data_IF_990002400424
#
_entry.id   IF_990002400424
#
_cell.length_a   1.000
_cell.length_b   1.000
_cell.length_c   1.000
_cell.angle_alpha   90.00
_cell.angle_beta   90.00
_cell.angle_gamma   90.00
#
_symmetry.space_group_name_H-M   'P 1'
#
loop_
_entity.id
_entity.type
_entity.pdbx_description
1 polymer ?
#
# COMPACT_ATOMS: atom_id res chain seq x y z
N UNK A 1 77.10 -67.78 -11.39
CA UNK A 1 76.16 -67.81 -11.77
C UNK A 1 75.16 -67.08 -10.70
N UNK A 2 75.19 -66.22 -10.31
CA UNK A 2 74.81 -65.54 -9.26
C UNK A 2 74.53 -64.14 -8.99
N UNK A 3 75.23 -63.47 -10.09
CA UNK A 3 75.34 -62.04 -9.76
C UNK A 3 73.75 -61.43 -10.42
N UNK A 4 73.99 -62.07 -11.90
CA UNK A 4 72.81 -61.44 -13.25
C UNK A 4 71.11 -61.65 -12.49
N UNK A 5 70.80 -62.99 -11.21
CA UNK A 5 69.42 -63.01 -11.11
C UNK A 5 68.99 -61.93 -9.73
N UNK A 6 70.13 -61.93 -9.48
CA UNK A 6 70.54 -60.94 -7.90
C UNK A 6 69.87 -59.03 -8.64
N UNK A 7 70.74 -58.75 -9.70
CA UNK A 7 70.43 -57.39 -9.94
C UNK A 7 68.85 -57.30 -11.03
N UNK A 8 68.54 -58.64 -11.45
CA UNK A 8 66.98 -59.03 -11.77
C UNK A 8 65.78 -58.50 -11.08
N UNK A 9 65.81 -59.14 -9.65
CA UNK A 9 64.95 -58.71 -8.63
C UNK A 9 65.15 -57.39 -8.23
N UNK A 10 66.26 -56.77 -7.84
CA UNK A 10 66.42 -55.09 -7.76
C UNK A 10 65.84 -54.58 -8.44
N UNK A 11 65.91 -54.93 -9.92
CA UNK A 11 65.16 -54.22 -10.79
C UNK A 11 64.17 -54.19 -10.90
N UNK A 12 63.32 -55.65 -10.75
CA UNK A 12 61.93 -55.41 -10.32
C UNK A 12 61.39 -54.84 -9.25
N UNK A 13 61.66 -54.68 -7.93
CA UNK A 13 61.72 -54.29 -6.86
C UNK A 13 61.25 -52.72 -6.90
N UNK A 14 62.35 -52.08 -7.60
CA UNK A 14 62.79 -50.68 -8.49
C UNK A 14 61.21 -50.26 -8.82
N UNK A 15 61.53 -51.14 -10.25
CA UNK A 15 59.82 -50.96 -11.12
C UNK A 15 58.73 -50.97 -10.46
N UNK A 16 58.98 -51.71 -9.26
CA UNK A 16 57.31 -51.90 -8.33
C UNK A 16 57.50 -50.43 -7.62
N UNK A 17 58.32 -49.87 -7.00
CA UNK A 17 58.82 -48.92 -6.22
C UNK A 17 58.15 -47.77 -7.16
N UNK A 18 59.24 -47.51 -8.14
CA UNK A 18 58.75 -46.19 -9.34
C UNK A 18 56.70 -46.30 -9.49
N UNK A 19 56.13 -47.62 -9.59
CA UNK A 19 54.68 -48.21 -9.86
C UNK A 19 54.04 -47.19 -8.96
N UNK A 20 54.28 -47.02 -7.19
CA UNK A 20 53.68 -46.68 -6.24
C UNK A 20 53.75 -45.31 -5.73
N UNK A 21 55.13 -44.60 -6.74
CA UNK A 21 54.54 -43.29 -6.47
C UNK A 21 53.50 -42.47 -7.17
N UNK A 22 53.02 -43.13 -7.99
CA UNK A 22 51.83 -42.48 -9.00
C UNK A 22 50.33 -42.55 -8.39
N UNK A 23 49.91 -43.04 -6.85
CA UNK A 23 49.10 -43.32 -6.53
C UNK A 23 48.62 -42.18 -5.26
N UNK A 24 49.59 -41.68 -4.87
CA UNK A 24 50.02 -40.05 -4.47
C UNK A 24 48.87 -38.74 -5.15
N UNK A 25 47.95 -39.15 -5.87
CA UNK A 25 47.13 -37.76 -6.10
C UNK A 25 46.03 -37.62 -5.25
N UNK A 26 46.98 -36.77 -4.32
CA UNK A 26 46.14 -35.92 -2.92
C UNK A 26 44.88 -34.71 -4.06
N UNK A 27 44.17 -35.52 -4.12
CA UNK A 27 42.93 -34.83 -4.71
C UNK A 27 42.68 -33.75 -3.22
N UNK A 28 43.37 -32.61 -3.69
CA UNK A 28 42.53 -31.09 -2.29
C UNK A 28 41.06 -31.53 -2.72
N UNK A 29 40.23 -31.72 -1.52
CA UNK A 29 38.88 -31.38 -1.50
C UNK A 29 38.92 -29.51 -1.19
N UNK A 30 38.79 -29.28 -2.51
CA UNK A 30 38.41 -28.23 -2.56
C UNK A 30 36.85 -28.29 -2.13
N UNK A 31 37.29 -28.01 -0.85
CA UNK A 31 35.93 -27.37 -0.18
C UNK A 31 35.08 -26.56 -1.12
N UNK A 32 34.43 -26.87 -2.17
CA UNK A 32 33.69 -26.40 -2.61
C UNK A 32 32.55 -25.36 -2.08
N UNK A 33 33.25 -24.08 -1.07
CA UNK A 33 32.47 -22.95 -0.92
C UNK A 33 31.62 -22.87 -1.76
N UNK A 34 30.49 -23.21 -1.60
CA UNK A 34 29.32 -22.66 -2.19
C UNK A 34 28.99 -21.24 -2.07
N UNK A 35 29.30 -20.56 -3.31
CA UNK A 35 29.39 -19.40 -3.12
C UNK A 35 27.87 -19.13 -2.55
N UNK A 36 27.43 -18.50 -1.74
CA UNK A 36 26.53 -17.97 -1.16
C UNK A 36 25.86 -16.85 -1.58
N UNK A 37 25.11 -17.35 -3.27
CA UNK A 37 24.71 -16.26 -4.09
C UNK A 37 23.79 -15.62 -3.24
N UNK A 38 24.26 -13.87 -3.08
CA UNK A 38 23.18 -13.30 -2.49
C UNK A 38 22.00 -13.44 -3.09
N UNK A 39 20.56 -13.11 -2.04
CA UNK A 39 19.89 -13.63 -2.16
C UNK A 39 18.85 -12.48 -3.23
N UNK A 40 18.18 -12.94 -4.04
CA UNK A 40 17.81 -11.46 -5.04
C UNK A 40 16.84 -10.88 -4.33
N UNK A 41 17.25 -9.65 -4.83
CA UNK A 41 17.31 -8.42 -4.06
C UNK A 41 15.16 -8.67 -4.18
N UNK A 42 14.63 -9.15 -5.33
CA UNK A 42 13.25 -9.18 -5.21
C UNK A 42 12.33 -10.23 -4.09
N UNK A 43 13.11 -10.79 -3.51
CA UNK A 43 12.63 -12.07 -2.44
C UNK A 43 12.75 -11.29 -0.99
N UNK A 44 13.21 -10.14 -1.25
CA UNK A 44 13.88 -9.29 0.32
C UNK A 44 13.28 -8.74 0.45
N UNK A 45 12.11 -8.64 1.77
CA UNK A 45 10.96 -8.39 2.60
C UNK A 45 11.62 -6.75 2.90
N UNK A 46 11.12 -5.40 2.44
CA UNK A 46 11.15 -4.24 2.76
C UNK A 46 9.85 -3.72 3.68
N UNK A 47 10.42 -2.73 4.69
CA UNK A 47 9.24 -1.64 5.31
C UNK A 47 9.15 -0.80 4.30
N UNK A 48 7.62 -0.64 4.50
CA UNK A 48 7.14 0.39 3.46
C UNK A 48 6.42 1.25 4.89
N UNK A 49 5.96 2.69 4.34
CA UNK A 49 5.37 3.79 4.99
C UNK A 49 3.91 3.08 5.75
N UNK A 50 3.40 3.36 6.82
CA UNK A 50 2.20 2.23 7.28
C UNK A 50 1.51 3.66 6.75
N UNK A 51 0.05 2.83 6.17
CA UNK A 51 -0.75 4.37 5.56
C UNK A 51 -1.45 4.81 6.69
N UNK A 52 -1.68 6.51 6.58
CA UNK A 52 -2.63 7.20 7.47
C UNK A 52 -4.03 6.55 7.56
N UNK A 53 -4.38 6.33 9.16
CA UNK A 53 -5.87 5.81 9.20
C UNK A 53 -6.63 6.84 9.42
N UNK A 54 -7.80 6.13 9.22
CA UNK A 54 -9.27 6.86 9.29
C UNK A 54 -9.06 7.28 10.97
N UNK A 55 -9.24 8.40 11.43
CA UNK A 55 -9.38 8.59 12.91
C UNK A 55 -10.36 7.41 14.00
N UNK A 56 -9.75 7.40 15.09
CA UNK A 56 -10.84 6.71 16.14
C UNK A 56 -11.62 6.84 15.93
N UNK A 57 -12.15 8.60 15.86
CA UNK A 57 -13.10 9.28 16.21
C UNK A 57 -14.44 9.61 15.00
N UNK A 58 -14.41 9.03 14.04
CA UNK A 58 -14.52 8.93 12.71
C UNK A 58 -14.86 7.49 11.69
N UNK A 59 -15.05 6.72 13.33
CA UNK A 59 -14.78 5.24 12.98
C UNK A 59 -16.05 4.67 12.70
N UNK A 60 -16.96 5.30 13.08
CA UNK A 60 -18.55 5.33 12.71
C UNK A 60 -19.16 5.54 11.36
N UNK A 61 -18.29 6.96 11.06
CA UNK A 61 -18.82 7.56 9.96
C UNK A 61 -18.63 6.77 8.84
N UNK A 62 -17.84 5.26 9.15
CA UNK A 62 -17.04 4.94 7.48
C UNK A 62 -17.46 3.61 7.68
N UNK A 63 -18.46 3.03 9.10
CA UNK A 63 -18.20 1.22 9.24
C UNK A 63 -18.45 0.68 8.11
N UNK A 64 -19.81 1.64 7.70
CA UNK A 64 -20.89 0.40 6.21
C UNK A 64 -20.20 0.68 4.78
N UNK A 65 -19.08 1.64 4.44
CA UNK A 65 -18.43 1.17 3.75
C UNK A 65 -17.39 0.12 3.33
N UNK A 66 -17.68 -0.69 3.44
CA UNK A 66 -17.20 -2.38 3.36
C UNK A 66 -16.04 -2.54 2.27
N UNK A 67 -15.69 -1.56 1.08
CA UNK A 67 -14.25 -1.87 0.30
C UNK A 67 -13.48 -1.44 0.69
N UNK A 68 -13.96 0.00 1.40
CA UNK A 68 -13.07 1.12 2.04
C UNK A 68 -12.05 0.10 3.16
N UNK A 69 -12.92 -0.55 3.89
CA UNK A 69 -11.99 -1.49 4.98
C UNK A 69 -11.22 -3.04 4.19
N UNK A 70 -12.13 -3.00 3.27
CA UNK A 70 -10.96 -4.50 2.79
C UNK A 70 -9.97 -3.92 2.05
N UNK A 71 -9.86 -2.74 0.88
CA UNK A 71 -8.76 -1.82 0.77
C UNK A 71 -7.43 -1.94 1.80
N UNK A 72 -8.09 -1.35 2.87
CA UNK A 72 -7.07 -0.74 4.17
C UNK A 72 -6.70 -2.14 4.87
N UNK A 73 -7.65 -3.40 5.15
CA UNK A 73 -7.12 -4.83 5.07
C UNK A 73 -6.12 -4.92 4.86
N UNK A 74 -6.27 -5.19 2.98
CA UNK A 74 -5.49 -5.82 2.44
C UNK A 74 -3.87 -4.97 2.59
N UNK A 75 -3.59 -3.35 2.66
CA UNK A 75 -2.58 -2.60 3.01
C UNK A 75 -1.85 -2.99 3.75
N UNK A 76 -2.54 -3.86 5.06
CA UNK A 76 -1.52 -4.00 6.19
C UNK A 76 -0.53 -5.37 5.95
N UNK A 77 -1.01 -5.80 4.77
CA UNK A 77 0.34 -6.60 4.23
C UNK A 77 1.72 -5.84 3.50
N UNK A 78 1.38 -4.87 2.91
CA UNK A 78 2.21 -3.78 2.10
C UNK A 78 3.13 -3.29 3.28
N UNK A 79 2.92 -2.78 4.07
CA UNK A 79 3.86 -2.40 5.42
C UNK A 79 5.20 -3.32 5.20
N UNK A 80 4.92 -4.19 5.04
CA UNK A 80 6.19 -5.42 5.20
C UNK A 80 5.75 -6.60 3.99
N UNK A 81 6.60 -6.32 3.05
CA UNK A 81 6.13 -6.88 1.36
C UNK A 81 7.59 -7.23 0.84
N UNK A 82 7.79 -8.03 0.45
CA UNK A 82 9.28 -8.46 -0.82
C UNK A 82 8.23 -7.96 -1.77
N UNK A 83 9.25 -7.20 -3.20
CA UNK A 83 9.09 -7.35 -4.85
C UNK A 83 7.84 -7.79 -5.40
N UNK A 84 8.49 -9.23 -5.06
CA UNK A 84 7.78 -10.30 -5.76
C UNK A 84 6.44 -10.70 -5.04
N UNK A 85 6.36 -10.70 -4.03
CA UNK A 85 4.96 -10.84 -3.09
C UNK A 85 3.94 -9.64 -3.62
N UNK A 86 4.60 -8.29 -3.40
CA UNK A 86 3.82 -7.02 -3.94
C UNK A 86 3.19 -7.18 -5.60
N UNK A 87 4.17 -8.15 -6.08
CA UNK A 87 3.49 -7.99 -7.75
C UNK A 87 2.91 -9.43 -7.95
N UNK A 88 3.01 -10.53 -7.17
CA UNK A 88 2.10 -11.15 -6.96
C UNK A 88 0.63 -10.96 -6.20
N UNK A 89 0.52 -10.18 -5.57
CA UNK A 89 -0.62 -9.41 -5.02
C UNK A 89 -1.36 -8.60 -6.08
N UNK A 90 -1.03 -8.05 -6.94
CA UNK A 90 -1.28 -6.66 -7.50
C UNK A 90 -2.24 -6.84 -8.06
N UNK A 91 -2.57 -7.83 -9.09
CA UNK A 91 -4.01 -7.59 -9.87
C UNK A 91 -4.99 -7.97 -8.50
N UNK A 92 -4.84 -8.51 -7.77
CA UNK A 92 -5.89 -9.11 -6.62
C UNK A 92 -6.21 -7.41 -5.95
N UNK A 93 -5.55 -6.25 -5.55
CA UNK A 93 -5.18 -5.57 -5.14
C UNK A 93 -5.77 -4.31 -6.40
N UNK A 94 -5.43 -4.25 -7.35
CA UNK A 94 -6.31 -3.55 -8.31
C UNK A 94 -7.67 -3.73 -8.86
N UNK A 95 -7.83 -5.04 -8.58
CA UNK A 95 -9.42 -5.53 -8.35
C UNK A 95 -10.59 -4.82 -6.94
N UNK A 96 -9.80 -5.06 -6.12
CA UNK A 96 -10.10 -4.53 -4.68
C UNK A 96 -10.44 -3.11 -4.71
N UNK A 97 -9.98 -2.47 -5.12
CA UNK A 97 -9.69 -0.65 -5.31
C UNK A 97 -10.31 -0.54 -7.00
N UNK A 98 -10.74 -1.28 -7.57
CA UNK A 98 -11.92 -1.05 -8.96
C UNK A 98 -13.28 -0.97 -8.03
N UNK A 99 -13.23 -2.19 -7.09
CA UNK A 99 -14.30 -2.22 -6.41
C UNK A 99 -14.56 -1.09 -5.68
N UNK A 100 -13.97 -0.98 -4.77
CA UNK A 100 -13.73 0.85 -3.92
C UNK A 100 -14.86 1.81 -4.80
N UNK A 101 -13.74 1.81 -6.03
CA UNK A 101 -14.13 3.05 -7.33
C UNK A 101 -15.24 2.90 -7.55
N UNK A 102 -16.00 1.71 -7.49
CA UNK A 102 -17.28 1.89 -8.29
C UNK A 102 -18.35 1.40 -7.70
N UNK A 103 -17.90 1.33 -6.27
CA UNK A 103 -19.30 0.98 -5.67
C UNK A 103 -19.89 2.59 -4.93
N UNK A 104 -21.06 2.24 -4.56
CA UNK A 104 -22.01 3.17 -3.40
C UNK A 104 -21.88 3.38 -2.52
N UNK A 105 -20.84 4.55 -2.38
CA UNK A 105 -20.35 5.27 -1.42
C UNK A 105 -21.37 6.01 -0.38
N UNK A 106 -21.26 5.94 0.96
CA UNK A 106 -21.84 7.31 1.56
C UNK A 106 -21.68 8.48 1.25
N UNK A 107 -23.12 9.50 1.38
CA UNK A 107 -23.40 10.60 0.35
C UNK A 107 -22.33 11.31 0.51
N UNK A 108 -22.04 11.56 2.31
CA UNK A 108 -21.08 12.62 2.49
C UNK A 108 -19.62 12.53 2.01
N UNK A 109 -18.97 11.15 0.94
CA UNK A 109 -18.00 11.33 0.63
C UNK A 109 -18.26 11.33 -0.71
N UNK A 110 -19.23 11.29 -1.15
CA UNK A 110 -19.07 11.19 -2.81
C UNK A 110 -19.40 12.49 -3.30
N UNK A 111 -18.46 13.45 -3.33
CA UNK A 111 -17.85 14.58 -3.40
C UNK A 111 -16.20 14.39 -4.39
N UNK A 112 -16.13 15.38 -5.33
CA UNK A 112 -15.16 15.62 -6.38
C UNK A 112 -13.71 15.30 -5.93
N UNK A 113 -13.52 15.99 -4.56
CA UNK A 113 -11.90 15.69 -3.97
C UNK A 113 -11.94 14.36 -3.41
N UNK A 114 -12.83 13.69 -3.19
CA UNK A 114 -12.47 12.24 -2.29
C UNK A 114 -12.78 11.37 -3.84
N UNK A 115 -13.68 11.21 -4.41
CA UNK A 115 -13.48 10.78 -5.72
C UNK A 115 -12.22 10.68 -6.75
N UNK A 116 -11.97 12.34 -6.89
CA UNK A 116 -10.38 11.95 -7.32
C UNK A 116 -9.30 11.45 -6.52
N UNK A 117 -9.16 11.33 -5.04
CA UNK A 117 -7.86 10.55 -4.76
C UNK A 117 -8.16 8.86 -5.13
N UNK A 118 -9.86 8.68 -4.80
CA UNK A 118 -9.73 7.12 -5.47
C UNK A 118 -9.22 6.76 -6.27
N UNK A 119 -9.13 7.80 -7.74
CA UNK A 119 -9.14 7.65 -9.26
C UNK A 119 -7.22 7.90 -9.44
N UNK A 120 -6.96 8.48 -8.43
CA UNK A 120 -5.38 8.44 -7.79
C UNK A 120 -4.80 6.89 -7.42
N UNK A 121 -5.48 6.63 -6.42
CA UNK A 121 -4.95 5.17 -5.81
C UNK A 121 -5.50 3.81 -7.25
N UNK A 122 -6.70 4.39 -7.90
CA UNK A 122 -6.74 3.18 -9.07
C UNK A 122 -5.82 3.11 -10.06
N UNK A 123 -5.31 4.57 -10.35
CA UNK A 123 -4.25 4.75 -10.86
C UNK A 123 -2.95 3.92 -11.11
N UNK A 124 -2.52 4.35 -9.86
CA UNK A 124 -0.99 3.93 -9.41
C UNK A 124 -1.30 1.92 -9.15
N UNK A 125 -2.69 1.62 -8.70
CA UNK A 125 -2.34 0.05 -8.46
C UNK A 125 -2.70 -0.72 -9.87
N UNK A 126 -3.06 0.39 -11.11
CA UNK A 126 -2.95 -0.26 -12.39
C UNK A 126 -1.84 0.02 -12.92
N UNK A 127 -1.03 0.80 -12.96
CA UNK A 127 0.57 0.84 -12.69
C UNK A 127 1.44 -0.30 -12.21
N UNK A 128 0.90 -0.78 -11.48
CA UNK A 128 1.68 -1.18 -10.02
C UNK A 128 1.44 -3.10 -11.10
N UNK A 129 0.12 -3.10 -11.02
CA UNK A 129 -0.32 -4.31 -12.08
C UNK A 129 0.20 -4.66 -13.21
N UNK A 130 0.52 -3.36 -14.16
CA UNK A 130 1.09 -3.70 -15.33
C UNK A 130 2.93 -3.43 -15.20
N UNK A 131 3.43 -3.45 -14.37
CA UNK A 131 4.73 -3.53 -13.82
C UNK A 131 5.45 -5.28 -13.90
N UNK A 132 3.92 -5.86 -13.27
CA UNK A 132 3.92 -7.07 -13.75
C UNK A 132 4.70 -7.93 -14.95
N UNK A 133 4.15 -7.39 -15.85
CA UNK A 133 4.01 -8.02 -17.57
C UNK A 133 5.50 -7.34 -18.10
N UNK A 134 6.45 -6.43 -16.88
CA UNK A 134 7.83 -6.47 -17.17
C UNK A 134 8.79 -7.27 -17.16
N UNK A 135 9.67 -8.18 -18.09
CA UNK A 135 10.37 -8.82 -17.81
C UNK A 135 11.93 -8.86 -16.92
N UNK A 136 11.99 -7.02 -17.01
CA UNK A 136 13.31 -6.99 -16.14
C UNK A 136 13.19 -6.16 -15.50
N UNK A 137 12.35 -5.91 -14.24
CA UNK A 137 11.90 -4.72 -13.49
C UNK A 137 12.74 -4.68 -12.44
N UNK A 138 13.46 -3.92 -11.83
CA UNK A 138 14.09 -4.00 -10.32
C UNK A 138 13.37 -3.60 -9.51
N UNK A 139 13.83 -4.30 -8.31
CA UNK A 139 13.31 -4.34 -7.04
C UNK A 139 12.84 -2.80 -6.61
N UNK A 140 14.08 -1.67 -6.65
CA UNK A 140 13.36 -0.58 -6.13
C UNK A 140 12.49 0.04 -6.89
N UNK A 141 12.16 -0.10 -8.73
CA UNK A 141 11.28 0.41 -8.93
C UNK A 141 9.70 -0.29 -8.43
N UNK A 142 9.60 -1.61 -8.31
CA UNK A 142 8.64 -1.89 -7.55
C UNK A 142 8.29 -1.20 -6.07
N UNK A 143 9.34 -1.21 -5.39
CA UNK A 143 9.19 -1.08 -3.87
C UNK A 143 9.11 0.47 -4.28
N UNK A 144 9.28 1.46 -4.89
CA UNK A 144 8.55 2.60 -5.40
C UNK A 144 7.20 3.44 -5.95
N UNK A 145 6.66 2.06 -6.35
CA UNK A 145 5.95 1.69 -7.22
C UNK A 145 4.48 1.49 -5.79
N UNK A 146 5.26 0.90 -4.90
CA UNK A 146 4.43 0.63 -3.45
C UNK A 146 4.46 1.36 -2.59
N UNK A 147 5.15 2.32 -2.80
CA UNK A 147 5.33 3.64 -1.47
C UNK A 147 4.02 4.65 -2.32
N UNK A 148 4.38 4.76 -3.75
CA UNK A 148 3.26 5.57 -4.30
C UNK A 148 1.49 5.19 -3.71
N UNK A 149 1.49 4.25 -4.34
CA UNK A 149 0.12 3.16 -4.02
C UNK A 149 -0.33 3.02 -2.33
N UNK A 150 1.34 3.08 -1.38
CA UNK A 150 0.28 3.14 -0.20
C UNK A 150 0.14 4.82 0.29
N UNK A 151 0.85 5.78 -0.35
CA UNK A 151 0.30 7.11 -0.33
C UNK A 151 -0.44 7.77 -0.75
N UNK A 152 -1.08 6.97 -1.99
CA UNK A 152 -2.05 7.36 -2.34
C UNK A 152 -3.31 7.15 -1.95
N UNK A 153 -3.54 5.72 -1.14
CA UNK A 153 -4.58 5.30 -0.26
C UNK A 153 -4.47 6.23 1.04
N UNK A 154 -3.49 6.48 1.66
CA UNK A 154 -3.20 7.69 2.99
C UNK A 154 -3.87 8.78 2.40
N UNK A 155 -4.09 9.27 1.38
CA UNK A 155 -4.96 10.62 0.81
C UNK A 155 -6.36 9.84 1.02
N UNK A 156 -6.79 9.30 0.83
CA UNK A 156 -8.05 8.85 0.63
C UNK A 156 -8.47 9.38 2.33
N UNK A 157 -7.69 8.33 3.08
CA UNK A 157 -8.13 8.50 4.54
C UNK A 157 -7.90 10.06 4.94
N UNK A 158 -6.70 10.74 4.97
CA UNK A 158 -6.59 11.96 4.97
C UNK A 158 -7.73 12.61 4.91
N UNK A 159 -8.17 12.44 3.47
CA UNK A 159 -9.46 13.55 2.70
C UNK A 159 -10.61 12.87 3.51
N UNK A 160 -10.81 11.68 3.82
CA UNK A 160 -12.28 11.53 4.66
C UNK A 160 -12.03 12.11 6.15
N UNK A 161 -11.00 12.09 6.55
CA UNK A 161 -10.78 12.71 8.29
C UNK A 161 -10.84 14.49 8.14
N UNK A 162 -10.62 14.32 7.05
CA UNK A 162 -10.88 16.50 6.51
C UNK A 162 -12.19 16.80 6.50
N UNK A 163 -12.62 16.08 5.25
CA UNK A 163 -13.95 15.75 5.29
C UNK A 163 -15.10 15.40 6.83
N UNK A 164 -14.95 14.70 7.42
CA UNK A 164 -15.49 14.27 8.86
C UNK A 164 -15.29 15.51 9.51
N UNK A 165 -14.01 16.04 9.95
CA UNK A 165 -13.85 17.50 10.98
C UNK A 165 -14.50 18.48 10.28
N UNK A 166 -14.51 19.03 9.06
CA UNK A 166 -15.66 20.05 8.57
C UNK A 166 -16.81 19.81 9.11
N UNK A 167 -17.60 18.90 8.84
CA UNK A 167 -18.74 18.30 9.24
C UNK A 167 -19.13 18.61 10.82
N UNK A 168 -18.49 17.57 11.39
CA UNK A 168 -18.23 17.99 12.70
C UNK A 168 -18.57 19.37 13.16
N UNK A 169 -17.44 20.32 12.77
CA UNK A 169 -17.21 21.80 12.88
C UNK A 169 -18.44 22.28 12.73
N UNK A 170 -18.92 22.04 11.62
CA UNK A 170 -19.92 23.02 11.26
C UNK A 170 -21.45 22.64 12.10
N UNK A 171 -21.68 21.14 12.48
CA UNK A 171 -22.60 20.70 13.23
C UNK A 171 -22.34 21.32 14.71
N UNK A 172 -21.28 21.54 15.07
CA UNK A 172 -20.55 22.13 16.90
C UNK A 172 -21.01 23.66 16.81
N UNK A 173 -20.94 24.47 15.65
CA UNK A 173 -21.43 25.59 15.70
C UNK A 173 -22.45 25.94 15.43
N UNK A 174 -23.33 25.92 16.23
CA UNK A 174 -24.53 27.05 16.52
C UNK A 174 -24.40 28.54 16.09
N UNK A 175 -24.48 28.53 15.01
CA UNK A 175 -24.38 29.67 14.04
C UNK A 175 -25.90 31.12 14.58
N UNK A 176 -25.62 31.35 15.69
CA UNK A 176 -26.88 32.91 16.16
C UNK A 176 -26.41 34.05 14.85
N UNK A 177 -27.38 34.14 13.91
CA UNK A 177 -27.11 35.17 13.11
C UNK A 177 -26.97 36.71 13.60
N UNK A 178 -27.77 36.41 14.96
CA UNK A 178 -27.72 38.04 15.79
C UNK A 178 -26.04 37.79 16.39
N UNK A 179 -25.71 36.84 16.51
CA UNK A 179 -24.47 37.28 17.33
C UNK A 179 -23.21 37.54 16.39
N UNK A 180 -23.16 37.52 15.31
CA UNK A 180 -22.53 37.69 14.30
C UNK A 180 -22.78 38.92 13.95
N UNK A 181 -22.06 40.16 14.80
CA UNK A 181 -22.33 41.48 14.99
C UNK A 181 -21.73 41.93 13.38
N UNK A 182 -22.72 41.22 12.18
CA UNK A 182 -22.73 42.50 11.32
C UNK A 182 -23.67 43.04 11.53
N UNK A 183 -23.02 44.31 11.31
CA UNK A 183 -22.94 45.62 11.13
C UNK A 183 -24.40 46.06 10.25
N UNK A 184 -25.53 45.29 10.13
CA UNK A 184 -26.79 45.07 9.30
C UNK A 184 -26.80 46.06 8.73
N UNK A 185 -26.63 47.77 9.03
CA UNK A 185 -26.39 48.56 8.21
C UNK A 185 -25.73 49.24 7.36
N UNK A 186 -24.43 48.24 7.14
CA UNK A 186 -23.28 48.25 6.09
C UNK A 186 -23.40 47.26 5.07
N UNK A 187 -24.13 46.41 5.48
CA UNK A 187 -24.68 45.52 4.27
C UNK A 187 -25.36 45.71 3.33
N UNK A 188 -24.91 45.80 1.48
CA UNK A 188 -25.62 46.00 0.86
C UNK A 188 -26.89 44.94 0.95
N UNK A 189 -28.29 45.99 -0.31
CA UNK A 189 -29.09 44.69 -0.03
C UNK A 189 -29.31 43.30 -1.14
N UNK A 190 -28.13 42.92 -1.33
CA UNK A 190 -27.93 41.75 -2.55
C UNK A 190 -27.50 41.14 -1.57
N UNK A 191 -26.10 40.97 -0.53
CA UNK A 191 -25.62 40.59 0.63
C UNK A 191 -27.25 39.96 1.18
N UNK A 192 -27.68 40.94 2.00
CA UNK A 192 -28.45 40.59 2.93
C UNK A 192 -29.65 39.93 2.36
N UNK A 193 -30.17 39.92 0.88
CA UNK A 193 -31.10 39.03 0.35
C UNK A 193 -30.55 37.07 0.49
N UNK A 194 -29.23 37.67 0.01
CA UNK A 194 -28.65 36.50 0.17
C UNK A 194 -28.23 35.19 1.18
N UNK A 195 -27.99 36.16 2.70
CA UNK A 195 -28.29 35.80 3.92
C UNK A 195 -29.46 35.30 4.29
N UNK A 196 -30.72 36.35 4.19
CA UNK A 196 -31.77 35.66 4.73
C UNK A 196 -32.46 34.69 3.90
N UNK A 197 -32.16 34.21 2.22
CA UNK A 197 -32.40 33.24 1.69
C UNK A 197 -31.73 31.94 1.94
N UNK A 198 -30.35 31.91 2.79
CA UNK A 198 -29.75 31.12 3.13
C UNK A 198 -29.98 30.26 4.40
N UNK A 199 -30.44 31.50 5.42
CA UNK A 199 -31.09 31.18 6.52
C UNK A 199 -32.79 30.10 6.03
N UNK A 200 -33.23 30.89 5.29
CA UNK A 200 -34.92 30.24 5.12
C UNK A 200 -34.65 28.73 4.78
N UNK A 201 -33.01 28.17 3.56
CA UNK A 201 -32.69 26.98 3.18
C UNK A 201 -32.49 26.09 4.36
N UNK A 202 -31.32 26.88 5.20
CA UNK A 202 -30.93 25.83 6.37
C UNK A 202 -32.05 25.03 7.51
N UNK A 203 -33.40 26.21 7.95
CA UNK A 203 -34.32 25.82 8.12
C UNK A 203 -35.31 24.94 7.83
N UNK A 204 -35.48 25.04 6.23
CA UNK A 204 -36.11 23.95 5.67
C UNK A 204 -35.57 22.44 5.73
N UNK A 205 -34.21 22.60 5.75
CA UNK A 205 -33.59 21.45 5.56
C UNK A 205 -33.85 20.64 6.69
N UNK A 206 -32.96 21.48 8.14
CA UNK A 206 -33.66 21.26 9.87
C UNK A 206 -35.14 20.55 10.26
N UNK A 207 -35.94 21.46 9.69
CA UNK A 207 -37.50 20.81 9.70
C UNK A 207 -37.10 19.68 8.65
N UNK A 208 -37.57 19.43 7.74
CA UNK A 208 -37.07 18.16 7.44
C UNK A 208 -36.19 16.70 7.73
N UNK A 209 -35.13 16.99 8.15
CA UNK A 209 -34.72 16.11 9.26
C UNK A 209 -35.37 15.67 10.50
N UNK A 210 -35.99 16.87 10.98
CA UNK A 210 -36.86 16.52 12.34
C UNK A 210 -38.30 15.63 12.13
N UNK A 211 -38.63 15.98 10.63
CA UNK A 211 -39.64 15.43 10.46
C UNK A 211 -39.52 14.09 9.77
N UNK A 212 -38.40 13.54 9.17
CA UNK A 212 -37.85 12.19 8.63
C UNK A 212 -37.68 11.66 9.96
N UNK A 213 -36.78 11.88 10.79
CA UNK A 213 -36.85 10.96 12.19
C UNK A 213 -38.10 10.63 13.18
N UNK A 214 -38.97 11.28 13.04
CA UNK A 214 -40.76 11.27 13.85
C UNK A 214 -40.95 9.91 13.07
N UNK A 215 -41.14 10.07 11.68
CA UNK A 215 -41.51 9.18 11.01
C UNK A 215 -41.03 7.90 10.92
N UNK A 216 -39.88 7.65 11.52
CA UNK A 216 -38.89 5.88 11.46
C UNK A 216 -39.47 5.40 12.81
N UNK A 217 -40.18 6.01 14.42
CA UNK A 217 -40.08 5.77 15.80
C UNK A 217 -41.84 5.02 15.42
#
# INVERSE_FOLDING_TARGET
MCIFTFLNNIVKYIYLLVLSVFVVSCGSKQENKEEIKPKPLMTLVQSHAKTAPVLPTFYDEVKDWKYLKEVDSFFVKYQKISPNEALSNAVELKDLVKSLKDSLKPKKFDIPSVNARINILYNEVLRLADITEISAIESAEVNNQVDKTMSAFSDINTKINTVLAKIRFENEIDIDVDFIGLDSTRLDTVSKKSIDLRMKEKLIEKNNLDKGSRKRQ
#
